data_IF_981489803137
#
_entry.id   IF_981489803137
#
_cell.length_a   1.000
_cell.length_b   1.000
_cell.length_c   1.000
_cell.angle_alpha   90.00
_cell.angle_beta   90.00
_cell.angle_gamma   90.00
#
_symmetry.space_group_name_H-M   'P 1'
#
loop_
_entity.id
_entity.type
_entity.pdbx_description
1 polymer ?
#
# COMPACT_ATOMS: atom_id res chain seq x y z
N UNK A 1 46.25 57.51 24.73
CA UNK A 1 46.19 56.57 24.07
C UNK A 1 44.93 56.61 23.68
N UNK A 2 44.63 56.42 22.70
CA UNK A 2 42.68 56.79 22.42
C UNK A 2 42.52 56.04 21.97
N UNK A 3 41.51 54.92 22.47
CA UNK A 3 40.38 54.01 21.81
C UNK A 3 39.38 54.75 21.04
N UNK A 4 39.85 54.53 19.51
CA UNK A 4 38.84 54.43 18.53
C UNK A 4 38.31 53.29 18.28
N UNK A 5 37.03 53.43 19.39
CA UNK A 5 35.72 52.80 18.91
C UNK A 5 35.10 52.91 17.59
N UNK A 6 35.75 51.81 16.43
CA UNK A 6 34.78 52.09 15.37
C UNK A 6 33.24 51.61 14.91
N UNK A 7 32.46 52.96 15.02
CA UNK A 7 31.11 52.53 15.05
C UNK A 7 30.61 52.26 13.31
N UNK A 8 30.88 50.88 13.27
CA UNK A 8 30.25 50.61 11.84
C UNK A 8 28.34 51.01 11.90
N UNK A 9 28.65 52.09 10.72
CA UNK A 9 27.59 52.58 9.98
C UNK A 9 27.35 51.29 9.52
N UNK A 10 26.09 50.34 9.48
CA UNK A 10 25.29 49.77 8.86
C UNK A 10 24.64 50.68 7.85
N UNK A 11 25.17 49.84 6.67
CA UNK A 11 25.11 50.38 5.24
C UNK A 11 23.55 50.04 5.09
N UNK A 12 22.44 50.75 4.28
CA UNK A 12 21.41 50.59 3.68
C UNK A 12 21.44 49.03 2.91
N UNK A 13 22.70 48.86 2.27
CA UNK A 13 23.00 47.87 1.25
C UNK A 13 22.96 46.55 2.23
N UNK A 14 23.41 46.38 3.68
CA UNK A 14 23.86 45.44 4.74
C UNK A 14 22.35 45.05 4.89
N UNK A 15 21.01 45.80 5.42
CA UNK A 15 19.97 45.81 5.43
C UNK A 15 19.15 44.86 4.17
N UNK A 16 19.22 45.18 2.91
CA UNK A 16 18.80 44.80 2.07
C UNK A 16 19.51 43.12 1.96
N UNK A 17 20.18 43.11 2.31
CA UNK A 17 21.10 41.43 2.43
C UNK A 17 20.67 40.93 3.24
N UNK A 18 20.61 41.35 4.61
CA UNK A 18 19.76 40.47 6.23
C UNK A 18 18.19 40.15 5.68
N UNK A 19 17.65 40.84 4.95
CA UNK A 19 15.87 40.92 4.48
C UNK A 19 15.96 40.12 3.39
N UNK A 20 16.78 39.73 2.24
CA UNK A 20 16.88 39.11 1.25
C UNK A 20 17.67 37.49 1.99
N UNK A 21 18.17 37.55 2.81
CA UNK A 21 18.56 36.13 3.51
C UNK A 21 16.83 35.59 4.51
N UNK A 22 16.39 36.77 4.73
CA UNK A 22 15.34 36.22 5.78
C UNK A 22 14.25 36.03 5.04
N UNK A 23 13.90 36.39 3.76
CA UNK A 23 12.89 35.49 2.56
C UNK A 23 13.39 34.32 2.17
N UNK A 24 15.02 34.21 1.59
CA UNK A 24 15.04 33.10 1.40
C UNK A 24 15.01 31.76 2.20
N UNK A 25 15.03 32.21 3.92
CA UNK A 25 14.90 31.19 5.18
C UNK A 25 13.57 30.75 4.51
N UNK A 26 12.61 31.77 5.40
CA UNK A 26 11.30 32.01 5.27
C UNK A 26 10.68 31.45 4.01
N UNK A 27 10.94 31.41 2.88
CA UNK A 27 10.50 30.83 1.12
C UNK A 27 11.18 29.42 1.59
N UNK A 28 12.54 29.30 1.85
CA UNK A 28 12.19 27.95 2.13
C UNK A 28 11.63 27.13 3.23
N UNK A 29 11.54 27.35 4.15
CA UNK A 29 10.58 27.02 5.38
C UNK A 29 8.96 26.84 5.04
N UNK A 30 8.43 27.82 4.18
CA UNK A 30 7.42 27.93 3.46
C UNK A 30 7.09 26.90 2.43
N UNK A 31 7.92 26.75 1.30
CA UNK A 31 8.36 25.64 0.28
C UNK A 31 6.91 24.12 0.52
N UNK A 32 7.81 23.74 1.55
CA UNK A 32 7.02 22.40 2.52
C UNK A 32 5.08 22.71 2.48
N UNK A 33 4.78 23.72 3.16
CA UNK A 33 3.56 24.10 3.66
C UNK A 33 2.89 24.49 2.26
N UNK A 34 3.66 25.83 1.56
CA UNK A 34 2.58 25.85 0.18
C UNK A 34 2.38 24.61 -0.50
N UNK A 35 3.27 23.57 -0.88
CA UNK A 35 2.62 22.28 -1.28
C UNK A 35 1.56 21.39 -0.94
N UNK A 36 1.78 21.50 0.32
CA UNK A 36 -0.20 21.43 1.12
C UNK A 36 -1.25 21.92 1.15
N UNK A 37 -0.98 23.27 1.12
CA UNK A 37 -1.92 24.51 0.87
C UNK A 37 -2.50 24.20 -0.82
N UNK A 38 -1.86 23.93 -1.96
CA UNK A 38 -1.66 23.82 -2.99
C UNK A 38 -2.12 22.49 -3.61
N UNK A 39 -2.24 21.64 -2.82
CA UNK A 39 -2.61 19.88 -2.71
C UNK A 39 -4.23 20.37 -2.96
N UNK A 40 -4.48 20.29 -4.34
CA UNK A 40 -5.83 19.96 -4.06
C UNK A 40 -6.40 18.85 -3.79
N UNK A 41 -7.17 19.00 -2.21
CA UNK A 41 -7.71 17.82 -2.20
C UNK A 41 -8.72 16.48 -2.66
N UNK A 42 -7.73 16.07 -3.12
CA UNK A 42 -7.86 15.21 -3.70
C UNK A 42 -9.19 13.91 -3.21
N UNK A 43 -10.06 14.02 -4.06
CA UNK A 43 -11.27 13.48 -3.36
C UNK A 43 -11.47 11.80 -3.66
N UNK A 44 -11.39 11.63 -2.79
CA UNK A 44 -10.80 9.77 -2.91
C UNK A 44 -12.31 9.56 -2.73
N UNK A 45 -12.66 8.28 -3.76
CA UNK A 45 -13.54 7.73 -4.27
C UNK A 45 -13.99 6.44 -3.65
N UNK A 46 -14.56 5.53 -4.21
CA UNK A 46 -14.94 4.08 -3.70
C UNK A 46 -14.84 3.01 -4.75
N UNK A 47 -13.63 2.52 -4.49
CA UNK A 47 -13.35 1.32 -5.32
C UNK A 47 -13.26 -0.49 -4.52
N UNK A 48 -13.64 -1.33 -5.49
CA UNK A 48 -13.24 -2.85 -4.69
C UNK A 48 -12.00 -3.36 -5.64
N UNK A 49 -11.65 -3.63 -4.28
CA UNK A 49 -10.15 -4.38 -4.73
C UNK A 49 -10.86 -6.10 -4.67
N UNK A 50 -10.36 -6.85 -5.72
CA UNK A 50 -10.50 -8.35 -5.76
C UNK A 50 -9.11 -8.71 -5.35
N UNK A 51 -8.77 -9.72 -4.46
CA UNK A 51 -7.50 -10.44 -3.76
C UNK A 51 -7.68 -11.57 -4.21
N UNK A 52 -6.60 -12.47 -3.90
CA UNK A 52 -6.23 -13.86 -3.92
C UNK A 52 -4.97 -14.13 -2.62
N UNK A 53 -5.46 -15.47 -1.98
CA UNK A 53 -4.56 -15.72 -1.20
C UNK A 53 -4.03 -17.40 -1.47
N UNK A 54 -3.33 -17.53 -1.25
CA UNK A 54 -2.92 -18.94 -1.69
C UNK A 54 -2.56 -19.94 -0.67
N UNK A 55 -2.61 -20.87 -0.17
CA UNK A 55 -2.66 -22.12 0.64
C UNK A 55 -2.46 -21.25 2.23
N UNK A 56 -3.76 -20.73 2.65
CA UNK A 56 -4.48 -20.03 3.95
C UNK A 56 -5.00 -21.43 4.57
N UNK A 57 -4.86 -21.58 5.98
CA UNK A 57 -5.13 -22.74 6.83
C UNK A 57 -6.50 -22.11 7.23
N UNK A 58 -7.36 -23.26 6.98
CA UNK A 58 -9.02 -23.18 6.75
C UNK A 58 -9.30 -21.96 8.48
N UNK A 59 -8.52 -22.36 9.22
CA UNK A 59 -8.95 -21.96 10.65
C UNK A 59 -8.26 -20.08 10.39
N UNK A 60 -7.60 -19.91 9.81
CA UNK A 60 -7.18 -18.46 9.08
C UNK A 60 -8.08 -17.94 8.55
N UNK A 61 -8.59 -18.20 7.23
CA UNK A 61 -9.62 -17.98 6.07
C UNK A 61 -10.98 -17.96 6.56
N UNK A 62 -11.77 -19.16 8.16
CA UNK A 62 -12.77 -18.72 8.63
C UNK A 62 -12.57 -17.50 9.28
N UNK A 63 -11.55 -16.76 9.51
CA UNK A 63 -11.85 -15.13 10.36
C UNK A 63 -11.79 -14.46 9.67
N UNK A 64 -11.70 -14.68 8.11
CA UNK A 64 -12.01 -13.49 7.14
C UNK A 64 -13.46 -13.41 6.59
N UNK A 65 -14.52 -13.22 7.55
CA UNK A 65 -15.72 -12.70 7.23
C UNK A 65 -16.16 -10.85 6.93
N UNK A 66 -17.47 -11.01 6.37
CA UNK A 66 -17.58 -9.69 6.43
C UNK A 66 -17.52 -8.52 7.30
N UNK A 67 -17.58 -7.58 6.55
CA UNK A 67 -16.48 -6.01 7.69
C UNK A 67 -15.42 -6.38 8.49
N UNK A 68 -14.72 -7.46 8.09
CA UNK A 68 -13.31 -6.95 8.71
C UNK A 68 -12.37 -6.41 8.16
N UNK A 69 -11.63 -5.44 8.83
CA UNK A 69 -11.29 -4.39 8.48
C UNK A 69 -9.14 -5.10 7.93
N UNK A 70 -8.96 -4.85 6.99
CA UNK A 70 -7.99 -5.10 6.57
C UNK A 70 -6.88 -3.93 6.45
N UNK A 71 -5.82 -4.06 7.02
CA UNK A 71 -4.23 -3.20 6.95
C UNK A 71 -3.43 -3.82 6.49
N UNK A 72 -2.33 -2.43 6.09
CA UNK A 72 -0.87 -2.82 5.55
C UNK A 72 -0.17 -1.73 6.37
N UNK A 73 1.01 -1.78 6.22
CA UNK A 73 2.16 -0.84 6.47
C UNK A 73 3.08 -0.40 5.06
N UNK A 74 2.99 1.05 5.19
CA UNK A 74 3.96 1.46 4.31
C UNK A 74 4.78 1.97 5.08
N UNK A 75 5.84 1.81 5.12
CA UNK A 75 7.24 2.04 6.26
C UNK A 75 6.60 2.36 7.84
N UNK A 76 6.59 3.18 8.43
CA UNK A 76 6.11 3.07 9.63
C UNK A 76 4.44 3.09 9.53
N UNK A 77 3.63 3.82 8.55
CA UNK A 77 2.10 4.38 8.79
C UNK A 77 1.42 2.98 8.00
N UNK A 78 0.37 3.19 8.86
CA UNK A 78 -0.41 2.15 8.97
C UNK A 78 -1.73 2.48 7.72
N UNK A 79 -2.05 1.86 6.87
CA UNK A 79 -2.67 2.27 5.61
C UNK A 79 -3.65 1.21 5.70
N UNK A 80 -5.33 1.69 5.65
CA UNK A 80 -5.99 0.98 5.38
C UNK A 80 -6.74 -0.01 4.02
N UNK A 81 -6.77 -1.42 3.74
CA UNK A 81 -6.66 -1.73 2.53
C UNK A 81 -8.45 -1.78 2.15
N UNK A 82 -9.17 -1.14 3.34
CA UNK A 82 -10.41 -1.90 3.02
C UNK A 82 -11.14 -2.27 4.27
N UNK A 83 -12.42 -2.93 3.59
CA UNK A 83 -13.22 -3.70 4.50
C UNK A 83 -13.77 -4.71 3.80
N UNK A 84 -13.80 -6.31 4.29
CA UNK A 84 -14.50 -6.42 3.30
C UNK A 84 -16.13 -6.94 3.10
N UNK A 85 -16.29 -6.98 1.90
CA UNK A 85 -17.81 -7.06 1.33
C UNK A 85 -18.71 -7.96 1.91
N UNK A 86 -17.91 -9.08 1.77
CA UNK A 86 -18.60 -10.67 2.41
C UNK A 86 -17.56 -11.83 2.65
N UNK A 87 -17.79 -12.74 3.22
CA UNK A 87 -16.77 -13.71 3.47
C UNK A 87 -16.08 -14.02 2.34
N UNK A 88 -14.67 -14.39 2.57
CA UNK A 88 -14.29 -14.74 1.63
C UNK A 88 -14.48 -16.52 1.19
N UNK A 89 -14.49 -16.35 -0.39
CA UNK A 89 -14.64 -17.54 -0.73
C UNK A 89 -13.42 -18.35 -0.85
N UNK A 90 -13.64 -19.61 -0.39
CA UNK A 90 -12.93 -20.72 -0.38
C UNK A 90 -12.42 -21.90 -1.19
N UNK A 91 -11.78 -22.14 -1.87
CA UNK A 91 -11.23 -23.62 -2.61
C UNK A 91 -10.28 -24.63 -2.01
N UNK A 92 -10.07 -25.50 -2.56
CA UNK A 92 -8.82 -26.78 -2.04
C UNK A 92 -7.52 -25.61 -2.33
N UNK A 93 -6.58 -25.66 -1.91
CA UNK A 93 -5.50 -25.13 -2.26
C UNK A 93 -4.69 -26.13 -3.68
N UNK A 94 -4.44 -25.21 -3.99
CA UNK A 94 -3.54 -25.53 -5.49
C UNK A 94 -1.92 -25.63 -5.45
N UNK A 95 -1.38 -26.58 -5.96
CA UNK A 95 0.44 -26.25 -6.49
C UNK A 95 0.55 -26.99 -7.38
N UNK A 96 1.58 -26.51 -7.89
CA UNK A 96 2.06 -27.03 -9.41
C UNK A 96 3.28 -27.84 -9.32
N UNK A 97 3.24 -29.21 -10.08
CA UNK A 97 3.98 -30.39 -9.57
C UNK A 97 4.75 -30.51 -11.21
N UNK A 98 6.14 -30.75 -10.72
CA UNK A 98 6.99 -31.20 -11.96
C UNK A 98 6.31 -32.75 -12.46
N UNK A 99 5.92 -32.91 -13.36
CA UNK A 99 6.06 -34.32 -13.95
C UNK A 99 7.14 -34.27 -15.21
N UNK A 100 7.97 -35.32 -14.60
CA UNK A 100 8.63 -36.08 -16.09
C UNK A 100 8.29 -37.04 -16.69
N UNK A 101 7.94 -36.36 -18.06
CA UNK A 101 7.62 -37.72 -19.04
C UNK A 101 8.41 -38.48 -19.33
N UNK A 102 7.78 -39.70 -19.22
CA UNK A 102 8.55 -40.63 -19.67
C UNK A 102 8.82 -40.68 -21.19
N UNK A 103 10.03 -40.20 -21.72
CA UNK A 103 10.17 -40.85 -22.70
C UNK A 103 11.43 -39.76 -23.40
N UNK A 104 10.66 -38.53 -23.31
CA UNK A 104 11.77 -37.23 -23.73
C UNK A 104 12.61 -36.42 -22.99
N UNK A 105 12.07 -36.22 -21.75
CA UNK A 105 13.32 -35.46 -21.28
C UNK A 105 12.27 -34.05 -20.33
N UNK A 106 11.05 -34.05 -21.20
CA UNK A 106 10.22 -32.63 -21.33
C UNK A 106 9.92 -32.41 -19.71
N UNK A 107 9.95 -31.69 -19.12
CA UNK A 107 9.45 -31.12 -17.57
C UNK A 107 8.40 -29.89 -18.15
N UNK A 108 7.15 -31.13 -17.60
CA UNK A 108 5.67 -30.37 -17.47
C UNK A 108 5.08 -29.94 -16.18
N UNK A 109 4.85 -28.91 -15.78
CA UNK A 109 3.91 -28.59 -14.87
C UNK A 109 2.58 -28.81 -14.78
N UNK A 110 2.45 -29.40 -13.97
CA UNK A 110 0.75 -30.34 -13.81
C UNK A 110 0.08 -29.20 -12.51
N UNK A 111 -1.06 -28.43 -12.53
CA UNK A 111 -1.87 -27.97 -11.67
C UNK A 111 -2.29 -29.21 -10.38
N UNK A 112 -2.10 -29.98 -9.10
CA UNK A 112 -2.76 -30.39 -8.51
C UNK A 112 -3.36 -29.97 -7.05
N UNK A 113 -4.05 -30.46 -6.63
CA UNK A 113 -4.58 -30.34 -5.55
C UNK A 113 -3.53 -30.36 -4.48
N UNK A 114 -3.11 -29.26 -3.36
CA UNK A 114 -2.20 -29.90 -2.60
C UNK A 114 -2.39 -30.77 -1.56
N UNK A 115 -1.56 -31.56 -1.08
CA UNK A 115 -1.34 -32.46 -0.12
C UNK A 115 -2.37 -31.79 1.04
N UNK A 116 -3.40 -32.59 1.61
CA UNK A 116 -3.75 -32.03 2.89
C UNK A 116 -3.55 -33.26 4.21
N UNK A 117 -3.20 -32.74 5.77
CA UNK A 117 -3.12 -33.30 6.26
C UNK A 117 -4.03 -33.50 7.45
N UNK A 118 -4.05 -34.36 8.17
CA UNK A 118 -5.13 -34.87 9.11
C UNK A 118 -5.13 -33.58 9.63
N UNK A 119 -4.27 -32.89 10.60
CA UNK A 119 -4.15 -31.93 11.36
C UNK A 119 -3.83 -30.40 10.54
N UNK A 120 -3.69 -29.95 9.50
CA UNK A 120 -3.36 -28.92 8.72
C UNK A 120 -4.30 -28.75 7.39
N UNK A 121 -5.58 -28.34 6.97
CA UNK A 121 -6.07 -28.08 5.94
C UNK A 121 -5.79 -27.22 5.56
N UNK A 122 -5.42 -26.58 4.27
CA UNK A 122 -4.90 -25.57 3.34
C UNK A 122 -5.86 -25.28 2.21
N UNK A 123 -6.24 -24.10 1.99
CA UNK A 123 -7.20 -23.69 1.19
C UNK A 123 -6.96 -22.06 0.69
N UNK A 124 -6.88 -22.48 -0.94
CA UNK A 124 -6.75 -21.07 -1.50
C UNK A 124 -8.17 -20.28 -1.17
N UNK A 125 -8.09 -18.86 -0.62
CA UNK A 125 -9.40 -18.27 -0.66
C UNK A 125 -9.02 -16.71 -1.74
N UNK A 126 -9.94 -16.40 -1.70
CA UNK A 126 -10.61 -14.94 -2.56
C UNK A 126 -11.55 -14.40 -1.96
N UNK A 127 -11.81 -12.92 -2.26
CA UNK A 127 -12.37 -12.07 -1.76
C UNK A 127 -12.58 -10.10 -2.07
N UNK A 128 -13.10 -9.83 -2.09
CA UNK A 128 -13.63 -8.48 -2.45
C UNK A 128 -13.33 -7.11 -1.46
N UNK A 129 -12.45 -6.43 -1.01
CA UNK A 129 -11.94 -5.28 -0.04
C UNK A 129 -13.29 -4.03 -0.81
N UNK A 130 -13.84 -3.61 -0.11
CA UNK A 130 -14.20 -2.25 -0.13
C UNK A 130 -12.92 -1.29 0.36
N UNK A 131 -12.84 0.03 -0.27
CA UNK A 131 -11.73 0.99 -0.45
C UNK A 131 -12.05 2.34 -0.66
N UNK A 132 -11.50 3.09 -0.07
CA UNK A 132 -11.02 4.39 -0.63
C UNK A 132 -9.92 4.64 -1.68
N UNK A 133 -9.85 4.97 -2.57
CA UNK A 133 -9.02 5.40 -3.12
C UNK A 133 -8.78 6.54 -4.30
N UNK A 134 -7.46 6.37 -5.13
CA UNK A 134 -7.59 7.83 -6.28
C UNK A 134 -6.85 6.82 -7.77
N UNK A 135 -7.02 7.20 -8.67
CA UNK A 135 -6.56 7.05 -9.78
C UNK A 135 -6.36 8.32 -10.72
N UNK A 136 -4.69 8.15 -10.83
CA UNK A 136 -3.98 9.65 -11.41
C UNK A 136 -3.44 9.18 -12.26
N UNK A 137 -2.87 9.01 -13.49
CA UNK A 137 -2.01 8.82 -15.03
C UNK A 137 -2.42 7.00 -14.93
N UNK A 138 -3.14 6.80 -15.25
CA UNK A 138 -3.81 5.16 -15.13
C UNK A 138 -3.49 4.70 -13.48
N UNK A 139 -2.63 4.86 -13.04
CA UNK A 139 -2.46 4.35 -11.69
C UNK A 139 -3.21 4.26 -10.63
N UNK A 140 -3.17 3.01 -9.93
CA UNK A 140 -4.70 3.66 -8.79
C UNK A 140 -4.05 3.68 -7.69
N UNK A 141 -4.18 4.52 -6.74
CA UNK A 141 -3.80 4.84 -5.27
C UNK A 141 -4.39 4.69 -4.45
N UNK A 142 -4.26 3.55 -3.49
CA UNK A 142 -4.71 3.27 -2.43
C UNK A 142 -4.99 4.34 -1.05
N UNK A 143 -5.98 4.47 -0.62
CA UNK A 143 -5.91 5.92 -0.01
C UNK A 143 -5.16 7.33 -0.15
N UNK A 144 -5.03 7.29 -1.41
CA UNK A 144 -4.75 8.89 -2.00
C UNK A 144 -2.80 8.41 -1.78
N UNK A 145 -2.56 6.89 -1.01
CA UNK A 145 -0.73 6.92 -0.59
C UNK A 145 -0.21 6.24 -1.55
N UNK A 146 -0.69 4.77 -1.86
CA UNK A 146 0.07 3.63 -1.95
C UNK A 146 -0.52 3.49 -3.19
N UNK A 147 0.55 3.21 -4.33
CA UNK A 147 0.43 2.79 -5.36
C UNK A 147 -0.20 1.19 -4.92
N UNK A 148 -1.10 0.72 -6.09
CA UNK A 148 -1.58 -0.61 -6.06
C UNK A 148 -1.25 -1.18 -7.30
N UNK A 149 -0.87 -2.14 -7.84
CA UNK A 149 -0.44 -2.70 -8.95
C UNK A 149 -1.48 -4.26 -9.02
N UNK A 150 -1.85 -4.65 -10.20
CA UNK A 150 -2.51 -6.02 -10.33
C UNK A 150 -1.28 -6.80 -10.30
N UNK A 151 -1.76 -8.10 -9.32
CA UNK A 151 -0.29 -9.05 -9.07
C UNK A 151 0.60 -8.77 -8.10
N UNK A 152 -0.05 -7.44 -7.59
CA UNK A 152 1.04 -7.09 -5.96
C UNK A 152 0.72 -7.86 -5.18
N UNK A 153 1.74 -8.29 -4.13
CA UNK A 153 1.61 -9.15 -3.09
C UNK A 153 1.52 -7.97 -2.07
N UNK A 154 0.97 -7.86 -1.14
CA UNK A 154 0.52 -7.36 0.21
C UNK A 154 0.65 -8.09 1.59
N UNK A 155 1.16 -7.99 2.35
CA UNK A 155 1.33 -8.38 4.16
C UNK A 155 -0.02 -7.63 4.30
N UNK A 156 -1.36 -8.10 4.67
CA UNK A 156 -2.60 -7.61 4.80
C UNK A 156 -2.93 -8.05 6.45
N UNK A 157 -3.20 -7.61 7.03
CA UNK A 157 -3.09 -7.51 8.75
C UNK A 157 -4.81 -7.18 9.10
N UNK A 158 -5.04 -8.15 10.25
CA UNK A 158 -6.67 -7.55 10.58
C UNK A 158 -5.65 -7.32 11.67
N UNK A 159 -6.97 -8.02 12.96
CA UNK A 159 -6.78 -7.10 14.50
C UNK A 159 -6.65 -8.87 15.83
N UNK A 160 -6.72 -10.10 14.27
CA UNK A 160 -6.30 -11.69 14.89
C UNK A 160 -5.70 -12.36 14.02
N UNK A 161 -5.63 -11.92 12.68
CA UNK A 161 -4.89 -12.45 11.64
C UNK A 161 -3.95 -11.76 10.49
N UNK A 162 -2.43 -12.54 10.16
CA UNK A 162 -2.12 -11.60 9.72
C UNK A 162 -1.63 -12.71 8.24
N UNK A 163 -2.29 -12.09 6.80
CA UNK A 163 -1.95 -12.97 5.56
C UNK A 163 -1.94 -12.40 4.35
N UNK A 164 -1.28 -12.85 3.56
CA UNK A 164 -0.62 -12.16 2.27
C UNK A 164 -1.53 -12.22 1.08
N UNK A 165 -2.30 -11.43 1.02
CA UNK A 165 -3.00 -11.31 -0.50
C UNK A 165 -2.23 -10.81 -1.60
N UNK A 166 -2.47 -11.14 -2.80
CA UNK A 166 -2.44 -10.78 -4.38
C UNK A 166 -3.34 -9.85 -4.59
N UNK A 167 -3.23 -8.75 -5.32
CA UNK A 167 -4.20 -8.33 -5.75
C UNK A 167 -4.25 -8.32 -7.50
N UNK A 168 -6.00 -9.12 -7.88
CA UNK A 168 -5.68 -9.57 -8.84
C UNK A 168 -6.72 -8.61 -9.79
N UNK A 169 -7.39 -7.54 -9.25
CA UNK A 169 -8.00 -6.20 -9.86
C UNK A 169 -8.13 -5.60 -8.89
N UNK A 170 -8.86 -4.21 -9.22
CA UNK A 170 -9.49 -3.27 -8.90
C UNK A 170 -10.21 -2.59 -9.87
N UNK A 171 -11.57 -2.45 -9.17
CA UNK A 171 -12.75 -1.37 -9.72
C UNK A 171 -13.50 -0.35 -9.58
N UNK A 172 -13.22 0.98 -9.79
CA UNK A 172 -14.43 2.17 -9.20
C UNK A 172 -16.19 1.55 -8.82
N UNK A 173 -16.19 2.14 -8.09
CA UNK A 173 -18.06 1.85 -7.75
C UNK A 173 -18.57 3.16 -8.12
N UNK A 174 -19.30 2.79 -8.99
CA UNK A 174 -20.62 3.53 -10.17
C UNK A 174 -21.90 3.82 -9.14
#
# INVERSE_FOLDING_TARGET
>A
MMDRSMKRRFSLLDFALILLAVFAVVGLWQRNNLKKLFAEKEILQEYVITFEIKRVRSTTASLLVKDVALYTYNGEESVSLGTLTQPVAVSPATVYLPLYGTGNGTMEMVEAVYPQDEYEYYQDAGGELACLGIERDGAFFLAGQMLLVKGQQILAQTETVDVVITVTDYRKVV
#
